data_IF_670628337495
#
_entry.id   IF_670628337495
#
_cell.length_a   1.000
_cell.length_b   1.000
_cell.length_c   1.000
_cell.angle_alpha   90.00
_cell.angle_beta   90.00
_cell.angle_gamma   90.00
#
_symmetry.space_group_name_H-M   'P 1'
#
loop_
_entity.id
_entity.type
_entity.pdbx_description
1 polymer ?
#
# COMPACT_ATOMS: atom_id res chain seq x y z
N UNK A 1 -22.61 -8.93 8.99
CA UNK A 1 -22.61 -7.81 8.01
C UNK A 1 -22.07 -6.91 8.50
N UNK A 2 -20.29 -6.63 7.51
CA UNK A 2 -19.40 -5.75 8.16
C UNK A 2 -20.03 -4.29 8.10
N UNK A 3 -19.51 -3.28 8.17
CA UNK A 3 -20.04 -1.65 8.13
C UNK A 3 -20.28 -1.48 6.51
N UNK A 4 -18.80 -1.47 5.64
CA UNK A 4 -18.85 -1.62 4.02
C UNK A 4 -20.25 -2.49 3.76
N UNK A 5 -19.79 -3.84 4.20
CA UNK A 5 -21.23 -4.84 3.29
C UNK A 5 -23.09 -3.99 3.94
N UNK A 6 -22.98 -3.90 4.78
CA UNK A 6 -24.09 -2.75 5.05
C UNK A 6 -24.46 -1.43 4.20
N UNK A 7 -23.25 -0.68 4.01
CA UNK A 7 -23.39 0.34 3.55
C UNK A 7 -23.26 0.06 1.17
N UNK A 8 -22.84 -0.80 1.30
CA UNK A 8 -22.19 -1.29 -0.26
C UNK A 8 -22.87 -2.15 -0.82
N UNK A 9 -23.40 -3.03 -0.26
CA UNK A 9 -24.74 -4.39 -0.11
C UNK A 9 -23.67 -5.50 -0.97
N UNK A 10 -22.15 -5.30 -0.86
CA UNK A 10 -21.46 -6.43 -1.46
C UNK A 10 -20.33 -6.19 -0.36
N UNK A 11 -19.25 -7.65 -0.32
CA UNK A 11 -18.24 -7.87 0.47
C UNK A 11 -16.91 -7.06 0.03
N UNK A 12 -16.16 -6.45 1.17
CA UNK A 12 -14.99 -5.88 0.35
C UNK A 12 -14.42 -6.87 0.06
N UNK A 13 -13.24 -5.88 -1.03
CA UNK A 13 -12.27 -7.01 -1.87
C UNK A 13 -11.27 -6.73 -0.90
N UNK A 14 -10.16 -7.88 -0.05
CA UNK A 14 -9.30 -7.88 0.25
C UNK A 14 -8.20 -7.89 -0.12
N UNK A 15 -8.16 -8.26 -1.69
CA UNK A 15 -7.35 -9.45 -2.27
C UNK A 15 -5.84 -8.13 -2.47
N UNK A 16 -6.01 -7.04 -2.30
CA UNK A 16 -5.18 -5.68 -2.68
C UNK A 16 -4.44 -5.56 -0.91
N UNK A 17 -4.76 -6.94 -0.21
CA UNK A 17 -4.09 -6.50 1.45
C UNK A 17 -2.87 -7.65 1.64
N UNK A 18 -2.10 -6.68 1.78
CA UNK A 18 -0.88 -7.49 1.63
C UNK A 18 -0.51 -8.14 3.66
N UNK A 19 -0.03 -9.24 3.70
CA UNK A 19 0.61 -9.41 5.09
C UNK A 19 1.42 -8.41 5.81
N UNK A 20 0.91 -8.24 7.03
CA UNK A 20 2.18 -7.43 7.51
C UNK A 20 3.74 -8.36 7.63
N UNK A 21 4.65 -7.69 7.85
CA UNK A 21 5.85 -8.24 7.52
C UNK A 21 6.37 -8.20 5.93
N UNK A 22 5.22 -8.14 5.31
CA UNK A 22 5.78 -8.80 3.67
C UNK A 22 6.74 -7.66 3.31
N UNK A 23 7.68 -7.99 2.09
CA UNK A 23 8.39 -6.85 1.43
C UNK A 23 7.74 -6.72 0.86
N UNK A 24 7.90 -4.83 0.26
CA UNK A 24 7.28 -3.70 -0.55
C UNK A 24 8.44 -3.35 -0.63
N UNK A 25 7.87 -2.26 -1.37
CA UNK A 25 8.92 -1.39 -2.44
C UNK A 25 8.44 0.18 -2.38
N UNK A 26 8.81 1.30 -1.84
CA UNK A 26 8.79 2.69 -1.35
C UNK A 26 9.14 3.28 -2.75
N UNK A 27 7.81 4.16 -3.23
CA UNK A 27 9.34 4.86 -4.64
C UNK A 27 10.10 5.93 -4.21
N UNK A 28 11.05 5.92 -4.80
CA UNK A 28 12.01 7.25 -4.57
C UNK A 28 11.72 8.27 -5.90
N UNK A 29 11.43 9.13 -5.20
CA UNK A 29 11.37 10.79 -5.98
C UNK A 29 12.67 10.91 -6.90
N UNK A 30 11.92 11.65 -7.99
CA UNK A 30 13.10 11.86 -8.94
C UNK A 30 14.26 12.53 -8.76
N UNK A 31 14.06 13.77 -8.22
CA UNK A 31 14.60 14.80 -7.24
C UNK A 31 15.95 13.90 -6.38
N UNK A 32 15.42 13.05 -5.55
CA UNK A 32 16.46 12.04 -4.67
C UNK A 32 17.18 11.29 -5.50
N UNK A 33 17.43 11.01 -6.78
CA UNK A 33 18.06 9.97 -7.76
C UNK A 33 18.62 10.53 -8.79
N UNK A 34 19.95 9.65 -8.66
CA UNK A 34 20.39 10.15 -9.99
C UNK A 34 20.23 9.26 -10.86
N UNK A 35 20.88 9.25 -12.41
CA UNK A 35 20.67 8.83 -13.53
C UNK A 35 21.22 7.57 -12.97
N UNK A 36 20.30 6.30 -13.68
CA UNK A 36 20.34 4.86 -13.46
C UNK A 36 20.06 4.26 -11.75
N UNK A 37 20.01 5.38 -11.09
CA UNK A 37 19.62 4.88 -9.40
C UNK A 37 18.18 4.18 -9.01
N UNK A 38 18.31 3.49 -8.66
CA UNK A 38 16.86 2.35 -8.19
C UNK A 38 15.69 3.45 -8.06
N UNK A 39 14.52 2.89 -8.53
CA UNK A 39 13.60 3.53 -8.55
C UNK A 39 12.27 3.81 -7.05
N UNK A 40 12.86 2.63 -6.31
CA UNK A 40 12.38 2.27 -4.86
C UNK A 40 13.46 1.48 -4.04
N UNK A 41 13.03 1.76 -3.15
CA UNK A 41 13.57 1.01 -2.14
C UNK A 41 12.81 0.12 -1.10
N UNK A 42 13.54 -0.99 -1.05
CA UNK A 42 12.83 -2.72 -0.78
C UNK A 42 12.79 -2.06 0.88
N UNK A 43 11.77 -2.32 1.69
CA UNK A 43 10.75 -2.21 2.87
C UNK A 43 10.13 -3.22 3.47
N UNK A 44 10.23 -3.03 4.66
CA UNK A 44 8.94 -3.93 5.29
C UNK A 44 7.31 -3.31 5.51
N UNK A 45 6.32 -4.11 4.80
CA UNK A 45 5.24 -3.82 5.38
C UNK A 45 4.68 -3.96 6.67
N UNK A 46 4.65 -2.52 7.40
CA UNK A 46 4.47 -2.45 9.08
C UNK A 46 3.09 -2.63 9.49
N UNK A 47 1.93 -1.84 8.09
CA UNK A 47 0.89 -1.86 8.30
C UNK A 47 -0.12 -0.70 7.26
N UNK A 48 -1.20 -0.53 7.88
CA UNK A 48 -2.17 0.55 6.45
C UNK A 48 -2.45 1.42 7.68
N UNK A 49 -1.80 2.64 6.92
CA UNK A 49 -2.29 3.92 7.72
C UNK A 49 -3.58 4.11 7.41
N UNK A 50 -4.20 4.86 8.80
CA UNK A 50 -5.58 5.25 8.45
C UNK A 50 -5.86 6.84 7.35
N UNK A 51 -4.79 7.58 7.02
CA UNK A 51 -4.84 8.88 6.77
C UNK A 51 -4.57 8.59 5.12
N UNK A 52 -4.11 7.81 4.32
CA UNK A 52 -3.80 8.04 3.24
C UNK A 52 -4.51 6.75 2.43
N UNK A 53 -5.72 7.08 1.60
CA UNK A 53 -6.37 6.55 0.47
C UNK A 53 -5.58 7.12 -0.54
N UNK A 54 -4.55 6.86 -1.09
CA UNK A 54 -3.54 7.18 -2.08
C UNK A 54 -3.41 5.69 -2.81
N UNK A 55 -3.75 5.80 -4.24
CA UNK A 55 -3.05 4.44 -5.06
C UNK A 55 -2.17 5.16 -5.97
#
# INVERSE_FOLDING_TARGET
MTPFEAWYGHKPDVSHLKVFGCVTYAHIERDDRSKLDSKARKCILLGYGTEMTGY
#
